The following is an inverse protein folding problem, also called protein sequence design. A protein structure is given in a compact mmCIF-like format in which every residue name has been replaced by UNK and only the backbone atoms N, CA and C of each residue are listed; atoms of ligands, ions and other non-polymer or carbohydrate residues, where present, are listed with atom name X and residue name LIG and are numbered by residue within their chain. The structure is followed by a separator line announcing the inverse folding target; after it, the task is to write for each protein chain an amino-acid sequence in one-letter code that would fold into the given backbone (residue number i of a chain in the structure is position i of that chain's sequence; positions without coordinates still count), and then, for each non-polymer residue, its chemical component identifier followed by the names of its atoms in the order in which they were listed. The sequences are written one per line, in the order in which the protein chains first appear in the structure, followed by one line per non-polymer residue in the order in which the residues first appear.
data_IF_461663108607
#
_entry.id   IF_461663108607
#
_cell.length_a   1.000
_cell.length_b   1.000
_cell.length_c   1.000
_cell.angle_alpha   90.00
_cell.angle_beta   90.00
_cell.angle_gamma   90.00
#
_symmetry.space_group_name_H-M   'P 1'
#
loop_
_entity.id
_entity.type
_entity.pdbx_description
1 polymer ?
#
# COMPACT_ATOMS: atom_id res chain seq x y z
N UNK A 1 9.34 -1.25 -31.41
CA UNK A 1 9.27 -1.03 -30.00
C UNK A 1 8.72 -2.14 -29.13
N UNK A 2 8.74 -3.47 -29.42
CA UNK A 2 8.08 -4.21 -28.81
C UNK A 2 7.56 -4.23 -27.34
N UNK A 3 6.32 -3.70 -26.69
CA UNK A 3 5.81 -3.86 -25.51
C UNK A 3 6.14 -5.55 -24.83
N UNK A 4 7.84 -6.16 -24.26
CA UNK A 4 7.80 -7.27 -23.68
C UNK A 4 7.09 -7.49 -22.52
N UNK A 5 5.55 -6.94 -22.56
CA UNK A 5 4.30 -7.36 -21.12
C UNK A 5 4.41 -8.73 -20.75
N UNK A 6 5.17 -9.06 -19.69
CA UNK A 6 5.07 -10.34 -19.35
C UNK A 6 4.24 -10.48 -18.35
N UNK A 7 3.22 -11.62 -18.57
CA UNK A 7 2.19 -11.86 -17.07
C UNK A 7 2.66 -11.70 -15.62
N UNK A 8 2.40 -10.56 -14.75
CA UNK A 8 3.04 -10.13 -13.28
C UNK A 8 3.25 -11.38 -12.15
N UNK A 9 2.76 -12.54 -12.90
CA UNK A 9 2.60 -13.84 -11.90
C UNK A 9 1.18 -13.59 -11.05
N UNK A 10 0.73 -14.79 -10.64
CA UNK A 10 -0.80 -14.91 -10.08
C UNK A 10 -0.49 -14.50 -8.48
N UNK A 11 0.26 -14.96 -8.25
CA UNK A 11 0.72 -14.31 -7.13
C UNK A 11 0.58 -12.79 -6.80
N UNK A 12 1.79 -11.98 -7.22
CA UNK A 12 1.92 -10.76 -7.52
C UNK A 12 0.21 -10.03 -8.03
N UNK A 13 -0.31 -10.54 -9.07
CA UNK A 13 -2.02 -9.83 -9.20
C UNK A 13 -2.87 -10.42 -7.98
N UNK A 14 -2.77 -11.44 -7.66
CA UNK A 14 -3.99 -11.75 -6.18
C UNK A 14 -3.08 -10.55 -5.04
N UNK A 15 -1.76 -10.40 -4.69
CA UNK A 15 -1.52 -9.46 -3.42
C UNK A 15 -2.32 -8.05 -4.16
N UNK A 16 -1.73 -7.33 -5.36
CA UNK A 16 -1.74 -6.38 -6.08
C UNK A 16 -3.43 -6.17 -5.98
N UNK A 17 -4.31 -6.43 -6.26
CA UNK A 17 -6.10 -6.56 -6.23
C UNK A 17 -6.65 -6.58 -5.05
N UNK A 18 -5.77 -7.61 -4.56
CA UNK A 18 -6.18 -7.53 -2.65
C UNK A 18 -5.85 -6.44 -2.00
N UNK A 19 -4.50 -6.12 -2.37
CA UNK A 19 -4.03 -4.51 -1.81
C UNK A 19 -4.99 -3.22 -2.07
N UNK A 20 -5.39 -3.39 -3.43
CA UNK A 20 -6.03 -1.81 -4.16
C UNK A 20 -7.48 -2.04 -3.23
N UNK A 21 -8.19 -3.71 -3.27
CA UNK A 21 -9.33 -3.41 -3.03
C UNK A 21 -9.46 -3.17 -1.50
N UNK A 22 -8.51 -3.30 -0.42
CA UNK A 22 -8.41 -2.87 0.71
C UNK A 22 -8.27 -1.19 0.76
N UNK A 23 -7.40 -0.82 -0.34
CA UNK A 23 -7.20 0.76 0.07
C UNK A 23 -8.46 1.24 -0.79
N UNK A 24 -9.48 0.94 -1.37
CA UNK A 24 -10.52 1.38 -2.26
C UNK A 24 -11.40 1.44 -0.86
N UNK A 25 -11.72 0.36 -0.25
CA UNK A 25 -12.10 0.22 1.02
C UNK A 25 -12.18 1.12 1.84
N UNK A 26 -10.59 1.55 2.37
CA UNK A 26 -10.37 1.92 3.72
C UNK A 26 -10.56 3.57 2.85
N UNK A 27 -10.82 4.11 2.07
CA UNK A 27 -11.14 5.29 1.39
C UNK A 27 -12.87 5.23 0.74
N UNK A 28 -13.36 4.25 1.31
CA UNK A 28 -14.12 4.60 1.35
C UNK A 28 -15.23 4.69 2.47
N UNK A 29 -14.64 3.86 3.44
CA UNK A 29 -15.09 3.86 4.94
C UNK A 29 -14.69 5.25 5.80
N UNK A 30 -13.42 5.92 4.89
CA UNK A 30 -13.05 6.88 5.41
C UNK A 30 -13.63 8.69 4.85
N UNK A 31 -14.45 8.01 3.96
CA UNK A 31 -15.51 9.28 3.22
C UNK A 31 -16.97 8.95 3.92
N UNK A 32 -16.86 7.81 3.88
CA UNK A 32 -18.96 7.01 4.73
C UNK A 32 -18.44 8.24 5.82
N UNK A 33 -17.97 7.73 6.70
CA UNK A 33 -17.17 8.42 8.20
C UNK A 33 -17.41 9.92 8.46
N UNK A 34 -17.07 10.68 7.04
CA UNK A 34 -16.98 12.14 7.22
C UNK A 34 -17.99 12.75 6.81
N UNK A 35 -18.71 12.17 5.87
CA UNK A 35 -20.23 12.38 6.04
C UNK A 35 -21.28 12.10 6.85
N UNK A 36 -21.33 10.98 7.59
CA UNK A 36 -21.99 10.35 9.02
C UNK A 36 -20.86 9.81 9.77
N UNK A 37 -20.70 10.64 10.96
CA UNK A 37 -20.35 10.62 12.42
C UNK A 37 -20.71 9.44 13.22
N UNK A 38 -21.88 8.45 12.59
CA UNK A 38 -22.09 7.37 13.84
C UNK A 38 -21.91 6.32 12.80
N UNK A 39 -21.64 6.25 11.25
CA UNK A 39 -21.12 5.25 9.98
C UNK A 39 -20.02 4.31 11.36
N UNK A 40 -20.73 3.03 10.96
CA UNK A 40 -19.45 2.06 11.36
C UNK A 40 -19.33 1.25 10.45
N UNK A 41 -17.80 1.26 10.32
CA UNK A 41 -17.44 0.28 9.32
C UNK A 41 -17.51 -0.96 9.68
N UNK A 42 -17.54 -2.36 8.30
CA UNK A 42 -17.38 -3.25 8.53
C UNK A 42 -16.37 -3.74 9.13
N UNK A 43 -15.25 -3.35 9.05
CA UNK A 43 -14.04 -3.40 10.26
C UNK A 43 -13.88 -3.16 11.63
N UNK A 44 -15.05 -2.17 12.01
CA UNK A 44 -14.78 -1.77 13.40
C UNK A 44 -15.45 -2.75 14.00
N UNK A 45 -14.55 -3.51 14.79
CA UNK A 45 -14.99 -5.15 15.68
C UNK A 45 -14.93 -4.51 17.01
N UNK A 46 -15.90 -3.80 17.68
CA UNK A 46 -15.72 -3.81 19.11
C UNK A 46 -14.81 -2.08 19.15
N UNK A 47 -14.57 -2.49 20.44
CA UNK A 47 -14.04 -0.88 21.22
C UNK A 47 -12.89 -0.48 20.68
N UNK A 48 -12.05 -1.39 20.66
CA UNK A 48 -10.18 -1.66 20.34
C UNK A 48 -9.85 -1.95 19.13
N UNK A 49 -10.87 -2.42 18.00
CA UNK A 49 -10.78 -2.18 16.79
C UNK A 49 -11.49 -1.98 15.79
N UNK A 50 -10.80 -0.43 15.80
CA UNK A 50 -11.72 0.48 14.53
C UNK A 50 -10.72 1.08 13.43
N UNK A 51 -10.99 0.77 12.36
CA UNK A 51 -10.49 1.37 11.11
C UNK A 51 -10.68 2.57 10.84
N UNK A 52 -12.21 2.88 11.63
CA UNK A 52 -12.63 3.85 11.06
C UNK A 52 -12.01 5.39 12.35
N UNK A 53 -11.71 5.30 12.96
CA UNK A 53 -11.10 5.62 13.79
C UNK A 53 -9.61 6.39 13.04
N UNK A 54 -8.66 5.25 12.95
CA UNK A 54 -7.72 5.27 12.42
C UNK A 54 -7.76 5.77 11.08
N UNK A 55 -8.63 6.00 10.23
CA UNK A 55 -8.41 6.40 9.27
C UNK A 55 -8.75 7.96 8.80
N UNK A 56 -9.25 8.18 10.31
CA UNK A 56 -10.02 9.55 10.28
C UNK A 56 -8.29 10.34 11.35
N UNK A 57 -8.05 9.45 11.59
CA UNK A 57 -6.82 10.45 12.87
C UNK A 57 -5.88 11.00 11.73
N UNK A 58 -5.00 11.95 12.26
CA UNK A 58 -4.07 12.73 11.49
C UNK A 58 -3.11 11.87 10.62
N UNK A 59 -2.71 10.87 11.63
CA UNK A 59 -1.54 10.20 10.32
C UNK A 59 -2.57 8.93 9.03
N UNK A 60 -3.69 9.17 9.06
CA UNK A 60 -4.33 8.62 8.13
C UNK A 60 -4.46 9.74 6.84
N UNK A 61 -4.04 10.54 6.49
CA UNK A 61 -3.32 11.58 5.70
C UNK A 61 -1.97 12.53 6.03
N UNK A 62 -1.58 11.88 4.27
CA UNK A 62 0.01 12.52 4.12
C UNK A 62 0.86 11.23 5.53
N UNK A 63 0.49 10.58 5.62
CA UNK A 63 1.77 9.87 7.00
C UNK A 63 1.74 10.65 8.45
N UNK A 64 0.79 11.36 8.38
CA UNK A 64 0.90 12.80 9.65
C UNK A 64 2.35 13.69 9.38
N UNK A 65 3.18 13.25 8.33
CA UNK A 65 4.29 13.97 8.25
C UNK A 65 4.40 15.31 6.60
N UNK A 66 3.81 14.90 5.82
CA UNK A 66 3.55 15.79 4.52
C UNK A 66 2.78 16.89 5.31
N UNK A 67 2.05 16.78 6.00
CA UNK A 67 1.42 18.25 6.59
C UNK A 67 2.73 19.18 7.24
N UNK A 68 3.63 18.70 8.12
CA UNK A 68 4.65 19.04 8.14
C UNK A 68 5.62 20.11 7.65
N UNK A 69 5.79 19.08 6.32
CA UNK A 69 7.22 19.38 5.78
C UNK A 69 6.54 20.26 4.48
N UNK A 70 5.41 19.61 3.89
CA UNK A 70 4.84 20.48 2.55
C UNK A 70 3.54 21.65 2.78
N UNK A 71 3.10 21.66 4.26
CA UNK A 71 2.03 22.12 4.25
C UNK A 71 0.70 21.85 4.26
N UNK A 72 -0.39 22.01 4.87
CA UNK A 72 -2.02 21.67 4.85
C UNK A 72 -2.64 21.41 3.54
N UNK A 73 -2.29 22.29 2.93
CA UNK A 73 -3.02 22.75 1.28
C UNK A 73 -1.91 22.17 0.29
N UNK A 74 -0.64 21.41 0.66
CA UNK A 74 -0.28 20.67 -0.88
C UNK A 74 -1.15 19.52 -1.14
N UNK A 75 -1.16 19.16 -2.33
CA UNK A 75 -1.38 18.12 -3.42
C UNK A 75 -1.49 17.03 -2.71
N UNK A 76 -0.29 16.81 -1.94
CA UNK A 76 0.36 15.58 -1.45
C UNK A 76 0.10 15.33 -0.14
N UNK A 77 -0.98 16.31 0.16
CA UNK A 77 -1.39 15.97 2.03
C UNK A 77 -2.72 15.20 1.40
N UNK A 78 -2.95 13.64 0.50
CA UNK A 78 -3.62 13.17 0.24
C UNK A 78 -3.94 11.70 1.53
N UNK A 79 -5.35 11.29 1.77
CA UNK A 79 -4.93 10.14 2.27
C UNK A 79 -4.49 9.15 2.13
N UNK A 80 -3.72 8.14 3.30
CA UNK A 80 -2.96 7.39 3.17
C UNK A 80 -3.22 5.96 2.02
N UNK A 81 -4.91 6.14 2.13
CA UNK A 81 -4.68 5.07 1.39
C UNK A 81 -4.95 5.24 -0.27
N UNK A 82 -4.73 6.62 -0.49
CA UNK A 82 -4.96 6.80 -1.73
C UNK A 82 -3.50 6.39 -2.96
N UNK A 83 -2.42 6.96 -1.32
CA UNK A 83 -1.25 6.21 -2.08
C UNK A 83 -1.19 4.57 -2.03
N UNK A 84 -1.65 4.33 -1.40
CA UNK A 84 -2.16 2.86 -1.58
C UNK A 84 -2.44 2.23 -3.00
N UNK A 85 -3.70 3.30 -3.45
CA UNK A 85 -3.98 2.72 -4.53
C UNK A 85 -2.69 2.95 -5.99
N UNK A 86 -2.31 3.85 -5.64
CA UNK A 86 -1.20 4.28 -6.43
C UNK A 86 -0.15 3.73 -6.62
N UNK A 87 0.31 3.15 -5.28
CA UNK A 87 1.45 1.63 -4.98
C UNK A 87 1.33 0.85 -5.61
N UNK A 88 -0.23 0.01 -5.21
CA UNK A 88 -0.68 -1.27 -5.85
C UNK A 88 -0.66 -1.45 -7.27
N UNK A 89 -1.65 -0.28 -7.90
CA UNK A 89 -1.29 -0.15 -9.56
C UNK A 89 0.20 0.23 -10.19
N UNK A 90 1.07 0.53 -9.60
CA UNK A 90 2.35 0.85 -9.81
C UNK A 90 3.37 -0.69 -10.10
N UNK A 91 3.04 -0.94 -8.74
CA UNK A 91 3.43 -1.97 -8.89
C UNK A 91 3.40 -3.14 -9.83
N UNK A 92 1.50 -3.48 -10.20
CA UNK A 92 1.04 -4.28 -11.46
C UNK A 92 1.43 -4.07 -12.84
N UNK A 93 1.68 -2.58 -12.41
CA UNK A 93 2.34 -2.16 -14.01
C UNK A 93 3.54 -2.62 -14.58
N UNK A 94 4.24 -2.29 -13.33
CA UNK A 94 6.06 -2.39 -13.24
C UNK A 94 6.47 -4.09 -13.15
N UNK A 95 5.43 -4.99 -12.90
CA UNK A 95 5.81 -6.36 -13.13
C UNK A 95 5.44 -6.73 -13.78
N UNK A 96 4.39 -6.11 -15.11
CA UNK A 96 4.00 -6.44 -16.40
C UNK A 96 5.08 -5.76 -17.04
N UNK A 97 6.31 -4.95 -16.96
CA UNK A 97 7.55 -4.26 -18.07
C UNK A 97 8.58 -5.17 -17.62
N UNK A 98 9.27 -5.99 -18.90
CA UNK A 98 10.56 -6.25 -18.55
C UNK A 98 11.57 -5.16 -18.83
N UNK A 99 12.20 -5.21 -18.14
CA UNK A 99 13.25 -4.11 -17.77
C UNK A 99 14.24 -3.98 -16.42
N UNK A 100 15.61 -3.36 -16.41
CA UNK A 100 16.16 -3.31 -15.41
C UNK A 100 15.83 -2.05 -14.27
N UNK A 101 15.44 -1.23 -15.16
CA UNK A 101 14.79 0.20 -14.35
C UNK A 101 13.20 -0.59 -13.91
N UNK A 102 12.56 -0.94 -14.81
CA UNK A 102 11.72 -1.78 -13.61
C UNK A 102 11.66 -2.26 -12.52
N UNK A 103 12.32 -3.58 -12.41
CA UNK A 103 12.78 -4.26 -11.13
C UNK A 103 13.49 -3.38 -10.39
N UNK A 104 14.25 -2.38 -10.22
CA UNK A 104 14.64 -1.24 -9.42
C UNK A 104 14.01 -0.47 -8.72
N UNK A 105 13.00 0.01 -9.87
CA UNK A 105 11.92 0.85 -9.25
C UNK A 105 10.61 0.11 -8.32
N UNK A 106 10.51 -0.74 -8.65
CA UNK A 106 10.00 -2.18 -8.22
C UNK A 106 10.15 -2.60 -6.78
N UNK A 107 11.66 -2.79 -7.02
CA UNK A 107 11.93 -2.74 -5.31
C UNK A 107 12.31 -1.12 -4.48
N UNK A 108 12.51 -0.16 -5.14
CA UNK A 108 12.51 0.91 -4.59
C UNK A 108 11.23 1.29 -4.45
N UNK A 109 9.94 1.02 -4.48
CA UNK A 109 8.82 1.22 -4.32
C UNK A 109 8.15 0.54 -3.32
N UNK A 110 8.62 -0.87 -3.34
CA UNK A 110 8.51 -1.78 -2.20
C UNK A 110 9.14 -1.33 -0.80
N UNK A 111 10.27 -1.35 -0.71
CA UNK A 111 10.95 -0.69 0.44
C UNK A 111 10.11 0.41 0.61
N UNK A 112 9.94 1.48 0.37
CA UNK A 112 9.20 2.28 0.84
C UNK A 112 8.29 2.30 1.32
N UNK A 113 7.46 1.58 0.99
CA UNK A 113 6.19 1.04 1.06
C UNK A 113 6.04 0.46 2.75
N UNK A 114 7.62 -0.45 2.39
CA UNK A 114 7.06 -1.57 3.84
C UNK A 114 8.50 -0.28 4.71
N UNK A 115 8.37 0.45 4.57
CA UNK A 115 9.44 1.29 5.80
C UNK A 115 7.86 1.85 6.11
N UNK A 116 7.34 2.93 5.05
CA UNK A 116 5.82 3.59 5.27
C UNK A 116 5.02 2.54 6.91
N UNK A 117 5.16 1.26 6.37
CA UNK A 117 3.82 0.69 6.72
C UNK A 117 4.67 0.45 8.34
N UNK A 118 5.86 0.01 8.45
CA UNK A 118 6.66 -0.02 9.50
C UNK A 118 6.67 0.87 10.63
N UNK A 119 6.35 2.51 10.39
CA UNK A 119 6.23 3.63 10.73
C UNK A 119 4.58 3.49 11.30
N UNK A 120 3.47 3.38 10.29
CA UNK A 120 2.27 3.63 10.33
C UNK A 120 1.87 1.80 11.48
N UNK A 121 2.27 1.12 11.50
CA UNK A 121 2.44 -0.25 12.89
C UNK A 121 2.73 0.46 13.93
N UNK A 122 3.69 1.04 14.25
CA UNK A 122 4.44 1.76 15.37
C UNK A 122 3.29 2.91 15.69
N UNK A 123 2.74 3.82 15.06
CA UNK A 123 1.59 4.61 15.62
C UNK A 123 0.48 4.08 16.05
N UNK A 124 -0.20 3.03 14.59
CA UNK A 124 -1.20 1.98 16.01
C UNK A 124 -1.12 1.61 16.87
N UNK A 125 0.36 0.91 17.09
CA UNK A 125 0.10 -0.07 18.52
C UNK A 125 0.42 1.17 20.14
N UNK A 126 1.46 2.18 19.05
CA UNK A 126 2.21 2.90 20.34
C UNK A 126 1.33 3.81 20.49
N UNK A 127 0.76 4.60 19.54
CA UNK A 127 0.24 6.22 19.72
C UNK A 127 -1.67 6.09 19.75
N UNK A 128 -2.43 5.37 18.95
CA UNK A 128 -3.65 5.14 18.96
C UNK A 128 -4.04 4.59 19.62
N UNK A 129 -3.03 2.47 19.93
CA UNK A 129 -3.86 1.52 20.69
C UNK A 129 -5.09 1.04 20.15
N UNK A 130 -4.78 0.84 18.65
CA UNK A 130 -6.06 0.55 18.05
C UNK A 130 -5.28 -0.86 17.40
N UNK A 131 -6.24 -1.79 16.88
CA UNK A 131 -5.88 -3.03 16.30
C UNK A 131 -6.26 -2.97 14.93
N UNK A 132 -6.35 -2.09 13.94
CA UNK A 132 -6.54 -2.24 12.77
C UNK A 132 -6.45 -3.75 11.65
N UNK A 133 -7.19 -4.56 11.84
CA UNK A 133 -7.43 -5.85 10.54
C UNK A 133 -6.72 -5.69 9.33
N UNK A 134 -7.81 -4.38 9.02
CA UNK A 134 -7.27 -4.05 7.44
C UNK A 134 -5.50 -3.39 7.40
N UNK A 135 -5.47 -2.73 8.08
CA UNK A 135 -4.08 -1.70 8.48
C UNK A 135 -2.97 -3.33 8.45
N UNK A 136 -2.97 -3.92 9.09
CA UNK A 136 -2.11 -4.94 9.54
C UNK A 136 -2.06 -6.25 8.06
N UNK A 137 -3.58 -6.49 7.83
CA UNK A 137 -3.59 -7.18 5.78
C UNK A 137 -2.81 -6.25 5.21
N UNK A 138 -2.86 -4.92 4.92
CA UNK A 138 -1.86 -4.58 3.91
C UNK A 138 -0.15 -4.35 4.38
N UNK A 139 -0.02 -4.08 5.52
CA UNK A 139 1.32 -4.24 5.67
C UNK A 139 1.67 -5.77 5.29
N UNK A 140 1.30 -6.66 5.92
CA UNK A 140 1.28 -8.02 5.06
C UNK A 140 1.59 -8.16 3.36
N UNK A 141 0.39 -7.20 2.97
CA UNK A 141 0.56 -7.92 1.62
C UNK A 141 1.69 -6.90 1.29
N UNK A 142 1.98 -5.22 2.07
CA UNK A 142 3.51 -4.59 1.13
C UNK A 142 4.58 -5.44 1.17
N UNK A 143 4.83 -5.85 2.93
CA UNK A 143 6.07 -7.44 2.74
C UNK A 143 6.05 -8.13 1.77
N UNK A 144 5.19 -9.13 1.35
CA UNK A 144 4.85 -9.82 0.49
C UNK A 144 5.09 -9.42 -0.94
N UNK A 145 4.92 -8.45 -1.22
CA UNK A 145 5.11 -7.30 -2.58
C UNK A 145 6.85 -7.43 -2.45
N UNK A 146 7.43 -6.78 -1.51
CA UNK A 146 8.81 -6.90 -1.10
C UNK A 146 9.67 -7.71 -1.31
N UNK A 147 9.11 -9.10 -1.00
CA UNK A 147 9.84 -10.33 -0.72
C UNK A 147 9.68 -11.21 -2.33
N UNK A 148 8.72 -10.43 -3.13
CA UNK A 148 8.37 -11.13 -4.78
C UNK A 148 9.25 -9.71 -5.29
N UNK A 149 9.33 -8.42 -4.93
CA UNK A 149 9.97 -7.41 -5.75
C UNK A 149 11.57 -8.19 -5.84
N UNK A 150 12.19 -8.60 -4.55
CA UNK A 150 13.70 -8.82 -4.42
C UNK A 150 14.24 -9.96 -5.08
N UNK A 151 13.26 -11.00 -4.81
CA UNK A 151 13.32 -12.42 -5.96
C UNK A 151 13.45 -11.85 -7.59
N UNK A 152 12.78 -10.83 -7.90
CA UNK A 152 13.03 -10.87 -9.10
C UNK A 152 13.89 -9.81 -9.53
N UNK A 153 14.62 -9.03 -8.51
CA UNK A 153 15.83 -8.62 -8.82
C UNK A 153 16.76 -9.19 -8.56
N UNK A 154 16.67 -10.72 -7.99
CA UNK A 154 18.26 -11.51 -7.92
C UNK A 154 18.21 -12.70 -8.67
N UNK A 155 16.65 -12.79 -9.59
CA UNK A 155 16.70 -13.49 -10.70
C UNK A 155 17.19 -12.40 -11.83
N UNK A 156 18.31 -12.83 -12.04
CA UNK A 156 19.52 -11.70 -12.86
C UNK A 156 18.74 -12.51 -14.75
N UNK A 157 18.46 -11.59 -15.46
CA UNK A 157 17.75 -11.95 -17.24
C UNK A 157 18.76 -12.70 -17.66
N UNK A 158 19.11 -14.19 -16.80
CA UNK A 158 20.07 -14.83 -17.49
C UNK A 158 19.50 -16.15 -17.66
N UNK A 159 18.32 -16.35 -17.69
CA UNK A 159 17.80 -18.13 -18.61
C UNK A 159 16.81 -17.44 -19.50
N UNK A 160 17.46 -17.05 -20.69
CA UNK A 160 17.18 -17.50 -22.15
C UNK A 160 18.38 -18.91 -22.13
N UNK A 161 18.28 -19.91 -21.45
CA UNK A 161 18.94 -21.02 -21.98
C UNK A 161 18.70 -21.41 -23.43
N UNK A 162 19.59 -21.39 -24.41
CA UNK A 162 19.19 -21.65 -25.85
C UNK A 162 19.26 -23.15 -25.22
N UNK A 163 17.53 -24.00 -25.90
CA UNK A 163 18.06 -25.26 -27.04
C UNK A 163 16.81 -24.95 -28.14
#
# INVERSE_FOLDING_TARGET
MGTTWVSPGWVRLALCFAGLALSLYALHVKAARARDKDYRALCDVGTAISCSRVFSSRWGRGFGLVEHVLGRDSVLNQSNSIFGCIFYTLQLVLGGLRGRWSSILLVLSSLVSVAGSVYLAWILFFVLYDFCIVCITTYAINVGLMLLSFREAQEPQGKIKGH
#
